data_IF_395886975408
#
_entry.id   IF_395886975408
#
_cell.length_a   1.000
_cell.length_b   1.000
_cell.length_c   1.000
_cell.angle_alpha   90.00
_cell.angle_beta   90.00
_cell.angle_gamma   90.00
#
_symmetry.space_group_name_H-M   'P 1'
#
loop_
_entity.id
_entity.type
_entity.pdbx_description
1 polymer ?
#
# COMPACT_ATOMS: atom_id res chain seq x y z
N UNK A 1 -24.36 -22.97 -14.98
CA UNK A 1 -23.96 -22.25 -14.05
C UNK A 1 -22.71 -21.52 -14.53
N UNK A 2 -22.22 -20.60 -14.98
CA UNK A 2 -20.69 -20.40 -15.57
C UNK A 2 -20.12 -20.53 -14.37
N UNK A 3 -18.41 -20.71 -14.27
CA UNK A 3 -17.71 -20.58 -13.02
C UNK A 3 -17.37 -18.90 -12.72
N UNK A 4 -17.25 -18.56 -11.48
CA UNK A 4 -16.76 -17.45 -10.90
C UNK A 4 -15.59 -17.62 -10.86
N UNK A 5 -14.75 -16.48 -10.69
CA UNK A 5 -13.61 -16.35 -9.83
C UNK A 5 -13.59 -15.95 -8.47
N UNK A 6 -12.99 -16.42 -7.64
CA UNK A 6 -13.37 -16.18 -6.31
C UNK A 6 -11.90 -15.73 -5.56
N UNK A 7 -11.33 -14.52 -4.62
CA UNK A 7 -10.63 -13.85 -4.36
C UNK A 7 -10.56 -13.84 -2.87
N UNK A 8 -9.68 -14.84 -2.17
CA UNK A 8 -9.75 -14.45 -0.62
C UNK A 8 -8.75 -13.45 -0.08
N UNK A 9 -9.59 -12.36 0.63
CA UNK A 9 -8.71 -10.77 0.53
C UNK A 9 -8.55 -10.69 1.84
N UNK A 10 -7.07 -10.12 2.79
CA UNK A 10 -7.44 -10.20 4.15
C UNK A 10 -6.70 -8.90 4.26
N UNK A 11 -7.35 -8.18 5.21
CA UNK A 11 -7.09 -6.99 5.40
C UNK A 11 -6.06 -6.64 6.70
N UNK A 12 -4.57 -6.82 6.45
CA UNK A 12 -3.87 -6.75 7.62
C UNK A 12 -3.44 -5.47 8.51
N UNK A 13 -4.02 -5.60 9.23
CA UNK A 13 -4.21 -4.00 10.08
C UNK A 13 -5.08 -4.31 11.42
N UNK A 14 -4.20 -3.65 12.12
CA UNK A 14 -4.86 -3.21 13.26
C UNK A 14 -6.09 -2.55 13.56
N UNK A 15 -7.02 -2.63 14.75
CA UNK A 15 -8.04 -2.01 15.05
C UNK A 15 -8.08 -0.60 15.44
N UNK A 16 -7.71 0.42 14.13
CA UNK A 16 -7.17 1.47 13.91
C UNK A 16 -7.33 2.75 14.91
N UNK A 17 -9.46 2.75 15.26
CA UNK A 17 -9.36 3.63 16.34
C UNK A 17 -9.22 3.02 17.98
N UNK A 18 -9.71 1.25 18.02
CA UNK A 18 -9.21 1.27 19.60
C UNK A 18 -7.99 1.60 19.69
N UNK A 19 -6.76 0.80 18.85
CA UNK A 19 -5.49 1.20 19.10
C UNK A 19 -4.63 2.88 19.66
N UNK A 20 -5.33 3.99 18.64
CA UNK A 20 -5.32 5.05 19.08
C UNK A 20 -5.59 5.79 20.15
N UNK A 21 -6.96 4.87 20.87
CA UNK A 21 -7.27 5.41 22.22
C UNK A 21 -6.77 3.98 23.15
N UNK A 22 -5.58 3.13 23.22
CA UNK A 22 -4.50 2.60 23.60
C UNK A 22 -5.74 1.64 24.62
N UNK A 23 -6.67 1.26 23.95
CA UNK A 23 -7.63 0.12 24.76
C UNK A 23 -7.00 -1.13 24.70
N UNK A 24 -5.58 -1.71 23.85
CA UNK A 24 -5.26 -2.73 23.82
C UNK A 24 -3.67 -2.32 23.13
N UNK A 25 -2.76 -3.20 24.21
CA UNK A 25 -1.00 -2.64 23.66
C UNK A 25 -0.59 -3.62 23.10
N UNK A 26 -1.13 -5.42 22.80
CA UNK A 26 -0.38 -6.12 22.06
C UNK A 26 -0.75 -5.84 20.24
N UNK A 27 0.35 -6.56 19.57
CA UNK A 27 0.26 -5.89 18.09
C UNK A 27 -1.63 -7.41 17.48
N UNK A 28 -2.74 -6.91 17.23
CA UNK A 28 -3.84 -7.63 17.06
C UNK A 28 -3.42 -8.38 15.40
N UNK A 29 -2.82 -8.15 14.51
CA UNK A 29 -2.41 -8.96 13.62
C UNK A 29 -1.67 -10.30 14.06
N UNK A 30 -1.24 -10.47 14.86
CA UNK A 30 -0.65 -11.95 15.11
C UNK A 30 -1.50 -12.48 16.46
N UNK A 31 -2.58 -11.41 17.29
CA UNK A 31 -4.05 -11.69 17.88
C UNK A 31 -3.45 -12.98 19.21
N UNK A 32 -2.44 -13.27 19.48
CA UNK A 32 -1.78 -14.11 20.29
C UNK A 32 -1.80 -15.90 19.77
N UNK A 33 -1.48 -15.62 18.31
CA UNK A 33 -1.81 -16.89 17.78
C UNK A 33 -2.98 -17.02 16.79
N UNK A 34 -4.04 -16.42 16.90
CA UNK A 34 -5.58 -16.81 16.33
C UNK A 34 -5.29 -15.34 14.95
N UNK A 35 -4.48 -14.71 14.52
CA UNK A 35 -4.80 -13.51 13.87
C UNK A 35 -4.13 -13.84 12.32
N UNK A 36 -3.08 -13.74 11.47
CA UNK A 36 -2.41 -14.10 10.34
C UNK A 36 -1.57 -15.47 10.67
N UNK A 37 -1.03 -16.16 11.20
CA UNK A 37 -0.64 -17.40 11.36
C UNK A 37 -1.67 -18.54 11.48
N UNK A 38 -2.91 -18.17 12.57
CA UNK A 38 -3.93 -18.94 12.42
C UNK A 38 -4.87 -19.04 10.82
N UNK A 39 -5.01 -17.83 10.18
CA UNK A 39 -5.40 -17.25 8.92
C UNK A 39 -4.67 -18.02 7.51
N UNK A 40 -3.41 -18.17 7.68
CA UNK A 40 -2.59 -19.23 6.81
C UNK A 40 -2.28 -20.36 7.12
N UNK A 41 -2.93 -20.80 8.44
CA UNK A 41 -2.85 -22.38 9.05
C UNK A 41 -4.05 -23.26 8.00
N UNK A 42 -5.49 -21.67 8.04
CA UNK A 42 -6.43 -22.68 7.63
C UNK A 42 -6.80 -22.57 6.32
N UNK A 43 -6.41 -21.27 5.12
CA UNK A 43 -6.03 -21.29 4.23
C UNK A 43 -5.02 -22.50 3.58
N UNK A 44 -4.02 -22.67 4.48
CA UNK A 44 -3.26 -24.11 3.79
C UNK A 44 -3.75 -25.49 3.88
N UNK A 45 -4.56 -25.77 5.10
CA UNK A 45 -4.96 -26.76 5.09
C UNK A 45 -6.10 -27.35 3.87
N UNK A 46 -6.87 -26.03 3.26
CA UNK A 46 -7.68 -26.07 1.86
C UNK A 46 -6.80 -25.94 0.30
N UNK A 47 -5.86 -25.75 0.40
CA UNK A 47 -4.76 -25.73 -0.51
C UNK A 47 -4.92 -23.98 -1.16
N UNK A 48 -5.66 -23.27 -0.54
CA UNK A 48 -6.05 -21.96 -1.31
C UNK A 48 -5.00 -20.45 -0.79
N UNK A 49 -4.65 -20.21 -1.35
CA UNK A 49 -3.67 -18.96 -1.78
C UNK A 49 -4.25 -17.80 -1.45
N UNK A 50 -4.18 -17.19 -0.01
CA UNK A 50 -4.47 -15.82 0.11
C UNK A 50 -4.27 -14.65 -0.28
N UNK A 51 -4.13 -13.68 -0.87
CA UNK A 51 -3.77 -12.49 -0.55
C UNK A 51 -4.13 -10.90 0.48
N UNK A 52 -3.28 -10.89 1.38
CA UNK A 52 -2.79 -10.16 2.47
C UNK A 52 -2.59 -8.78 1.76
N UNK A 53 -3.52 -8.19 2.15
CA UNK A 53 -2.89 -6.27 2.01
C UNK A 53 -2.67 -6.00 3.45
N UNK A 54 -1.39 -5.53 3.54
CA UNK A 54 -0.73 -5.59 4.58
C UNK A 54 -0.58 -4.05 4.78
N UNK A 55 -0.87 -3.44 6.13
CA UNK A 55 -0.82 -2.02 6.41
C UNK A 55 0.64 -2.16 6.89
N UNK A 56 1.92 -1.66 5.96
CA UNK A 56 3.26 -1.68 6.46
C UNK A 56 3.59 -0.03 7.62
N UNK A 57 2.54 0.38 7.41
CA UNK A 57 2.73 1.93 7.88
C UNK A 57 2.67 1.50 9.42
N UNK A 58 1.88 1.02 9.98
CA UNK A 58 2.00 0.57 11.80
C UNK A 58 3.45 0.53 12.37
N UNK A 59 3.98 0.31 11.04
CA UNK A 59 5.90 0.41 11.61
C UNK A 59 6.04 1.59 12.53
N UNK A 60 5.37 2.55 12.33
CA UNK A 60 5.43 3.66 13.73
C UNK A 60 5.29 2.90 14.88
N UNK A 61 4.08 2.11 14.74
CA UNK A 61 3.93 2.17 16.13
C UNK A 61 4.37 0.64 16.73
N UNK A 62 4.47 -0.37 16.15
CA UNK A 62 5.20 -1.35 16.14
C UNK A 62 6.47 -1.89 16.04
N UNK A 63 7.19 -0.91 15.36
CA UNK A 63 8.65 -0.67 15.11
C UNK A 63 8.64 -1.48 13.13
N UNK A 64 9.92 -1.24 12.51
CA UNK A 64 9.58 -1.61 11.24
C UNK A 64 10.29 -3.44 11.55
N UNK A 65 11.33 -3.60 12.83
CA UNK A 65 11.16 -5.48 12.30
C UNK A 65 10.15 -6.27 12.31
N UNK A 66 9.07 -5.51 13.07
CA UNK A 66 7.47 -6.45 13.57
C UNK A 66 7.49 -6.37 12.18
N UNK A 67 6.84 -5.41 11.19
CA UNK A 67 6.26 -5.11 10.33
C UNK A 67 7.01 -6.49 8.69
N UNK A 68 8.49 -5.98 9.09
CA UNK A 68 8.79 -6.91 8.06
C UNK A 68 9.15 -8.76 8.54
N UNK A 69 8.83 -8.83 9.64
CA UNK A 69 8.72 -10.46 10.48
C UNK A 69 7.32 -10.49 9.57
N UNK A 70 6.25 -9.51 9.95
CA UNK A 70 4.77 -9.98 9.62
C UNK A 70 4.68 -10.35 7.92
N UNK A 71 5.49 -9.48 6.98
CA UNK A 71 5.69 -9.59 5.53
C UNK A 71 6.44 -11.09 5.36
N UNK A 72 7.18 -11.44 5.86
CA UNK A 72 7.77 -12.64 5.98
C UNK A 72 7.24 -13.95 6.02
N UNK A 73 6.77 -13.58 7.31
CA UNK A 73 5.82 -15.10 7.53
C UNK A 73 4.60 -15.38 6.73
N UNK A 74 3.99 -14.33 5.78
CA UNK A 74 2.91 -14.64 4.98
C UNK A 74 3.76 -14.68 3.83
N UNK A 75 4.43 -14.38 3.17
CA UNK A 75 5.34 -14.70 2.17
C UNK A 75 6.29 -15.88 2.37
N UNK A 76 6.70 -16.44 3.35
CA UNK A 76 7.60 -17.74 3.45
C UNK A 76 6.56 -18.60 3.30
N UNK A 77 4.98 -18.49 3.74
CA UNK A 77 4.50 -19.89 3.60
C UNK A 77 3.65 -19.74 2.15
N UNK A 78 3.79 -18.75 1.30
CA UNK A 78 3.32 -19.05 -0.48
C UNK A 78 2.34 -17.99 -0.04
N UNK A 79 1.80 -16.82 0.63
CA UNK A 79 0.61 -16.39 0.41
C UNK A 79 1.54 -15.07 -0.56
N UNK A 80 0.39 -14.35 -0.97
CA UNK A 80 0.97 -13.07 -1.45
C UNK A 80 0.80 -11.79 -0.75
N UNK A 81 1.83 -11.33 -0.63
CA UNK A 81 1.40 -9.92 0.58
C UNK A 81 1.45 -8.67 -0.40
N UNK A 82 0.32 -7.96 -0.36
CA UNK A 82 0.04 -6.61 -0.80
C UNK A 82 0.00 -5.26 -0.44
N UNK A 83 -0.16 -4.60 -1.10
CA UNK A 83 -0.32 -3.01 -0.09
C UNK A 83 -1.12 -2.56 0.20
N UNK A 84 -1.72 -2.42 1.79
CA UNK A 84 -3.00 -1.57 2.28
C UNK A 84 -2.08 -0.41 2.93
N UNK A 85 -3.05 0.68 2.74
CA UNK A 85 -2.40 2.47 3.39
C UNK A 85 -3.27 2.63 3.67
N UNK A 86 -3.43 3.14 4.93
CA UNK A 86 -3.73 4.14 6.17
C UNK A 86 -2.63 5.40 6.34
N UNK A 87 -2.87 6.35 5.77
CA UNK A 87 -1.92 7.41 5.99
C UNK A 87 -1.78 8.41 7.55
N UNK A 88 -2.75 7.76 8.01
CA UNK A 88 -3.03 8.29 9.16
C UNK A 88 -1.51 7.96 10.13
N UNK A 89 -0.71 6.51 9.71
CA UNK A 89 -0.03 6.32 10.88
C UNK A 89 1.37 6.94 10.51
N UNK A 90 1.49 7.75 9.23
CA UNK A 90 2.82 8.30 8.43
C UNK A 90 2.79 9.82 8.06
N UNK A 91 0.81 10.47 8.36
CA UNK A 91 0.78 11.64 8.29
C UNK A 91 0.88 12.48 9.01
N UNK A 92 1.88 13.58 9.46
CA UNK A 92 1.42 14.53 11.13
C UNK A 92 0.33 15.21 10.74
N UNK A 93 -0.33 15.64 9.79
CA UNK A 93 -1.69 15.69 10.05
C UNK A 93 -2.78 14.73 10.30
N UNK A 94 -2.67 14.12 10.87
CA UNK A 94 -3.29 12.81 10.72
C UNK A 94 -4.40 12.54 9.71
N UNK A 95 -4.04 13.06 8.69
CA UNK A 95 -5.31 12.38 7.52
C UNK A 95 -5.79 11.16 7.42
N UNK A 96 -6.75 10.37 7.36
CA UNK A 96 -7.16 9.47 7.60
C UNK A 96 -7.04 8.72 6.55
N UNK A 97 -7.56 9.23 5.00
CA UNK A 97 -7.86 8.70 3.83
C UNK A 97 -7.00 9.12 2.89
N UNK A 98 -6.56 8.45 1.76
CA UNK A 98 -5.23 8.74 0.82
C UNK A 98 -6.52 10.06 -0.44
N UNK A 99 -7.83 10.51 -0.46
CA UNK A 99 -7.71 11.40 -0.93
C UNK A 99 -8.09 12.96 -0.09
N UNK A 100 -7.42 12.37 1.00
CA UNK A 100 -7.13 13.92 1.64
C UNK A 100 -5.55 14.41 0.83
N UNK A 101 -5.13 13.80 0.74
CA UNK A 101 -3.84 13.87 0.27
C UNK A 101 -3.83 14.51 -1.20
N UNK A 102 -2.78 15.61 -1.59
CA UNK A 102 -2.38 15.61 -3.15
C UNK A 102 -1.27 14.62 -3.90
N UNK A 103 -1.65 14.06 -4.61
CA UNK A 103 -1.30 13.31 -5.86
C UNK A 103 0.10 13.12 -5.38
N UNK A 104 1.17 14.06 -5.43
CA UNK A 104 2.65 13.91 -4.80
C UNK A 104 2.76 13.17 -3.33
N UNK A 105 2.12 13.68 -2.28
CA UNK A 105 1.93 12.79 -1.31
C UNK A 105 1.53 11.23 -1.45
N UNK A 106 0.05 11.33 -1.91
CA UNK A 106 0.03 9.96 -2.51
C UNK A 106 0.74 9.46 -3.16
N UNK A 107 1.65 9.43 -4.02
CA UNK A 107 2.23 8.50 -4.93
C UNK A 107 3.71 8.39 -3.85
N UNK A 108 4.12 9.48 -2.60
CA UNK A 108 5.39 9.32 -1.83
C UNK A 108 4.84 8.02 -0.96
N UNK A 109 3.62 8.34 -0.57
CA UNK A 109 3.87 7.09 0.47
C UNK A 109 3.20 5.38 -0.10
N UNK A 110 2.93 5.53 -1.47
CA UNK A 110 2.67 4.21 -1.89
C UNK A 110 3.57 3.31 -2.41
N UNK A 111 4.51 4.26 -2.76
CA UNK A 111 5.61 4.28 -3.11
C UNK A 111 6.74 3.90 -2.20
N UNK A 112 6.83 4.39 -0.89
CA UNK A 112 7.25 3.82 -0.05
C UNK A 112 6.40 2.66 0.69
N UNK A 113 5.25 2.02 0.49
CA UNK A 113 5.22 1.02 0.77
C UNK A 113 5.03 -0.12 0.34
N UNK A 114 5.48 0.05 -1.32
CA UNK A 114 4.96 -1.02 -2.13
C UNK A 114 7.02 -0.87 -1.53
N UNK A 115 7.94 -0.66 -1.95
CA UNK A 115 9.17 -0.63 -1.50
C UNK A 115 9.49 -1.07 -0.22
N UNK A 116 8.79 -1.09 0.56
CA UNK A 116 8.94 -2.23 2.05
C UNK A 116 8.83 -3.64 1.95
N UNK A 117 7.63 -3.48 1.17
CA UNK A 117 7.34 -5.31 1.36
C UNK A 117 7.91 -5.56 -0.36
N UNK A 118 8.55 -5.13 -0.77
CA UNK A 118 9.62 -5.49 -1.89
C UNK A 118 10.90 -6.08 -0.96
N UNK A 119 11.16 -5.53 -0.36
CA UNK A 119 12.87 -5.69 0.45
C UNK A 119 13.02 -6.80 1.54
N UNK A 120 10.86 -7.09 2.10
CA UNK A 120 11.13 -7.84 2.86
C UNK A 120 10.40 -9.17 2.18
N UNK A 121 9.93 -9.36 1.36
CA UNK A 121 9.46 -10.47 0.49
C UNK A 121 10.45 -10.46 -0.71
N UNK A 122 11.33 -9.84 -1.26
CA UNK A 122 12.23 -10.13 -2.60
C UNK A 122 11.08 -10.11 -3.99
N UNK A 123 9.82 -9.47 -3.44
CA UNK A 123 8.59 -9.24 -4.70
C UNK A 123 8.02 -7.89 -4.45
N UNK A 124 7.28 -6.93 -5.68
CA UNK A 124 7.08 -6.03 -5.45
C UNK A 124 5.25 -6.16 -5.33
N UNK A 125 4.81 -5.61 -4.06
CA UNK A 125 2.99 -6.13 -4.31
C UNK A 125 2.74 -5.50 -5.56
N UNK A 126 1.52 -5.90 -6.16
CA UNK A 126 0.87 -5.83 -7.22
C UNK A 126 -0.78 -5.72 -6.91
N UNK A 127 -1.26 -5.67 -6.33
CA UNK A 127 -2.39 -5.17 -5.25
C UNK A 127 -1.92 -4.16 -4.40
N UNK A 128 -3.40 -3.12 -4.14
CA UNK A 128 -3.18 -2.16 -3.44
C UNK A 128 -5.14 -2.28 -2.65
N UNK A 129 -5.05 -1.95 -1.62
CA UNK A 129 -6.31 -1.47 -0.99
C UNK A 129 -5.66 0.07 -0.41
N UNK A 130 -6.55 1.03 -0.41
CA UNK A 130 -6.76 2.03 0.37
C UNK A 130 -7.57 1.66 1.71
N UNK A 131 -7.31 2.50 2.83
CA UNK A 131 -7.87 2.56 4.29
C UNK A 131 -9.22 2.64 4.39
N UNK A 132 -10.11 1.94 4.85
CA UNK A 132 -11.79 2.36 5.00
C UNK A 132 -12.29 2.87 3.81
N UNK A 133 -11.55 2.17 2.69
CA UNK A 133 -12.14 2.36 1.55
C UNK A 133 -12.17 4.33 0.59
N UNK A 134 -11.05 4.48 1.41
CA UNK A 134 -10.83 6.15 1.47
C UNK A 134 -9.97 6.79 0.06
N UNK A 135 -10.44 6.29 -1.05
CA UNK A 135 -9.69 6.69 -2.03
C UNK A 135 -10.32 7.44 -2.83
N UNK A 136 -9.42 8.18 -4.28
CA UNK A 136 -9.88 8.84 -5.46
C UNK A 136 -8.90 8.71 -6.25
N UNK A 137 -9.20 9.02 -7.60
CA UNK A 137 -8.36 8.99 -9.12
C UNK A 137 -7.24 9.18 -8.65
N UNK A 138 -6.74 10.13 -8.25
CA UNK A 138 -4.96 10.25 -7.68
C UNK A 138 -4.54 9.08 -6.89
N UNK A 139 -5.27 8.28 -6.21
CA UNK A 139 -5.05 7.46 -5.54
C UNK A 139 -4.59 5.77 -6.58
N UNK A 140 -5.35 6.29 -7.60
CA UNK A 140 -5.47 4.97 -8.76
C UNK A 140 -3.80 5.03 -9.55
N UNK A 141 -3.60 6.73 -9.94
CA UNK A 141 -2.70 7.34 -10.50
C UNK A 141 -1.17 6.83 -9.69
N UNK A 142 -1.32 6.99 -8.19
CA UNK A 142 -0.13 6.80 -7.52
C UNK A 142 0.29 5.30 -7.58
N UNK A 143 -0.43 4.39 -7.92
CA UNK A 143 -0.62 2.99 -7.87
C UNK A 143 0.48 2.60 -9.01
N UNK A 144 -0.25 3.56 -10.08
CA UNK A 144 0.39 2.75 -11.22
C UNK A 144 1.86 3.18 -11.29
N UNK A 145 1.69 4.86 -11.06
CA UNK A 145 3.24 5.49 -10.80
C UNK A 145 4.16 4.61 -9.79
N UNK A 146 3.73 4.09 -8.83
CA UNK A 146 4.64 2.67 -7.96
C UNK A 146 4.97 1.27 -9.15
N UNK A 147 3.67 1.15 -9.75
CA UNK A 147 4.39 0.00 -10.18
C UNK A 147 3.52 -1.35 -9.90
N UNK A 148 2.00 -0.74 -9.02
CA UNK A 148 1.02 -1.62 -9.10
C UNK A 148 -0.08 -2.06 -10.03
N UNK A 149 -0.49 -2.70 -10.69
CA UNK A 149 -0.83 -3.10 -11.35
C UNK A 149 -2.67 -2.98 -11.05
N UNK A 150 -3.24 -3.79 -10.04
CA UNK A 150 -4.46 -3.51 -9.29
C UNK A 150 -4.37 -2.83 -8.06
N UNK A 151 -5.44 -2.63 -7.94
CA UNK A 151 -6.53 -1.48 -6.93
C UNK A 151 -7.59 -2.39 -6.67
N UNK A 152 -7.72 -2.67 -5.07
CA UNK A 152 -9.44 -2.95 -4.85
C UNK A 152 -9.96 -2.23 -3.56
N UNK A 153 -9.81 -0.63 -3.91
CA UNK A 153 -10.61 0.24 -3.23
C UNK A 153 -11.85 0.29 -3.40
N UNK A 154 -12.33 0.33 -4.71
CA UNK A 154 -13.71 0.65 -5.16
C UNK A 154 -14.42 -0.43 -4.12
N UNK A 155 -15.63 0.65 -3.37
CA UNK A 155 -16.94 -0.15 -2.78
C UNK A 155 -17.81 1.15 -3.13
N UNK A 156 -18.43 0.74 -3.81
CA UNK A 156 -20.23 1.05 -4.44
C UNK A 156 -20.80 1.41 -2.86
N UNK A 157 -21.50 2.41 -2.70
CA UNK A 157 -22.10 2.88 -1.56
C UNK A 157 -21.48 3.37 -0.75
N UNK A 158 -20.00 2.85 -0.58
CA UNK A 158 -19.48 4.15 0.38
C UNK A 158 -18.94 4.94 0.49
N UNK A 159 -19.21 5.92 1.64
CA UNK A 159 -19.18 7.37 2.09
C UNK A 159 -17.89 7.86 1.77
N UNK A 160 -16.79 7.25 1.59
CA UNK A 160 -15.17 7.56 1.90
C UNK A 160 -14.73 6.94 0.50
N UNK A 161 -15.64 6.28 -0.48
CA UNK A 161 -15.12 6.05 -1.89
C UNK A 161 -15.24 7.69 -2.78
N UNK A 162 -14.73 8.15 -2.49
CA UNK A 162 -14.90 9.62 -3.44
C UNK A 162 -14.82 9.54 -4.69
N UNK A 163 -13.95 8.73 -5.48
CA UNK A 163 -14.22 7.79 -7.17
C UNK A 163 -14.99 6.56 -6.94
N UNK A 164 -16.35 6.47 -7.30
CA UNK A 164 -16.56 5.43 -7.91
C UNK A 164 -16.39 5.03 -9.15
N UNK A 165 -15.63 3.68 -9.92
CA UNK A 165 -15.39 3.70 -11.01
C UNK A 165 -16.09 2.85 -11.68
N UNK A 166 -16.66 1.95 -10.98
CA UNK A 166 -17.63 0.42 -11.14
C UNK A 166 -18.34 0.15 -9.89
N UNK A 167 -19.44 -0.68 -10.55
CA UNK A 167 -19.75 -1.62 -9.28
C UNK A 167 -19.44 -2.56 -8.77
N UNK A 168 -19.26 -3.64 -9.74
CA UNK A 168 -18.61 -5.02 -9.55
C UNK A 168 -18.08 -5.23 -10.34
N UNK A 169 -17.87 -4.65 -11.37
CA UNK A 169 -16.87 -5.34 -13.22
C UNK A 169 -15.54 -4.74 -12.86
N UNK A 170 -15.17 -5.60 -13.30
CA UNK A 170 -13.44 -5.49 -13.56
C UNK A 170 -13.41 -4.33 -14.55
N UNK A 171 -12.80 -3.23 -14.15
CA UNK A 171 -12.37 -2.39 -15.32
C UNK A 171 -10.70 -1.22 -15.05
N UNK A 172 -10.20 -0.90 -16.17
CA UNK A 172 -9.06 -0.08 -15.73
C UNK A 172 -9.83 1.04 -16.13
N UNK A 173 -8.75 1.73 -14.91
CA UNK A 173 -8.64 3.33 -14.96
C UNK A 173 -7.72 3.77 -14.27
N UNK A 174 -6.77 4.96 -14.67
CA UNK A 174 -5.91 5.65 -14.63
C UNK A 174 -4.92 4.65 -14.34
N UNK A 175 -4.48 3.79 -14.76
CA UNK A 175 -3.34 3.13 -15.82
C UNK A 175 -3.89 1.50 -15.50
N UNK A 176 -4.18 1.57 -13.98
CA UNK A 176 -4.45 0.23 -13.44
C UNK A 176 -5.73 -0.37 -13.56
N UNK A 177 -6.00 -2.00 -13.28
CA UNK A 177 -7.19 -2.41 -13.14
C UNK A 177 -8.08 -2.93 -11.38
N UNK A 178 -9.20 -1.77 -11.96
CA UNK A 178 -9.74 -1.98 -10.61
C UNK A 178 -10.41 -3.06 -10.18
N UNK A 179 -9.99 -4.22 -9.29
CA UNK A 179 -11.36 -5.25 -9.07
C UNK A 179 -11.83 -5.04 -7.47
N UNK A 180 -12.91 -4.57 -7.81
CA UNK A 180 -14.10 -4.00 -6.94
C UNK A 180 -14.18 -4.85 -5.93
N UNK A 181 -14.20 -4.24 -4.32
CA UNK A 181 -14.43 -4.79 -2.98
C UNK A 181 -16.01 -5.03 -3.60
N UNK A 182 -16.61 -6.73 -3.93
CA UNK A 182 -17.61 -6.89 -4.41
C UNK A 182 -18.85 -6.58 -2.76
N UNK A 183 -20.11 -6.11 -3.81
CA UNK A 183 -21.57 -6.41 -3.10
C UNK A 183 -22.51 -6.15 -3.91
N UNK A 184 -23.52 -6.38 -2.68
CA UNK A 184 -24.78 -7.41 -3.76
C UNK A 184 -25.55 -6.30 -2.93
N UNK A 185 -27.03 -5.61 -3.50
CA UNK A 185 -27.81 -4.53 -2.97
C UNK A 185 -29.07 -5.53 -2.16
N UNK A 186 -29.10 -5.22 -1.55
CA UNK A 186 -30.32 -5.30 -0.31
C UNK A 186 -31.06 -4.95 0.19
N UNK A 187 -32.10 -4.45 0.39
CA UNK A 187 -33.18 -3.50 0.51
C UNK A 187 -32.41 -2.31 0.79
N UNK A 188 -32.17 -2.07 -0.47
CA UNK A 188 -31.57 -0.52 -0.74
C UNK A 188 -29.95 -0.44 -0.55
N UNK A 189 -29.53 -0.84 0.02
CA UNK A 189 -27.86 -1.21 0.64
C UNK A 189 -26.91 -2.19 -0.13
N UNK A 190 -26.35 -1.49 0.29
CA UNK A 190 -24.90 -2.57 -0.83
C UNK A 190 -24.68 -3.00 0.37
N UNK A 191 -24.03 -4.62 0.48
CA UNK A 191 -23.56 -5.14 1.13
C UNK A 191 -22.33 -5.86 0.71
N UNK A 192 -21.10 -5.72 1.03
CA UNK A 192 -20.08 -6.15 0.60
C UNK A 192 -19.85 -7.48 1.13
N UNK A 193 -19.25 -8.46 0.10
CA UNK A 193 -19.05 -9.95 0.72
C UNK A 193 -18.12 -9.81 1.93
N UNK A 194 -18.31 -9.36 2.96
CA UNK A 194 -17.28 -9.54 3.94
C UNK A 194 -17.74 -10.72 5.23
N UNK A 195 -16.59 -11.52 5.30
CA UNK A 195 -16.98 -12.68 5.99
C UNK A 195 -16.82 -12.42 7.76
N UNK A 196 -16.86 -11.24 8.07
CA UNK A 196 -16.90 -10.79 9.57
C UNK A 196 -18.07 -10.73 9.79
N UNK A 197 -19.35 -10.52 8.67
CA UNK A 197 -20.28 -10.35 9.24
C UNK A 197 -21.72 -11.41 8.38
N UNK A 198 -21.41 -11.16 7.13
CA UNK A 198 -22.11 -12.50 6.45
C UNK A 198 -22.52 -13.39 6.52
N UNK A 199 -23.87 -14.18 6.60
CA UNK A 199 -23.65 -15.51 6.49
C UNK A 199 -23.53 -16.43 5.56
N UNK A 200 -22.72 -17.62 5.95
CA UNK A 200 -22.73 -18.41 4.82
C UNK A 200 -24.03 -18.89 3.54
N UNK A 201 -24.87 -18.74 4.32
CA UNK A 201 -26.27 -19.15 3.41
C UNK A 201 -26.27 -18.07 2.15
N UNK A 202 -26.15 -16.72 3.03
CA UNK A 202 -26.25 -15.60 2.34
C UNK A 202 -25.00 -15.16 0.84
N UNK A 203 -23.47 -15.51 1.67
CA UNK A 203 -22.37 -15.29 0.39
C UNK A 203 -22.75 -16.77 -0.47
N UNK A 204 -23.27 -17.86 -0.18
CA UNK A 204 -23.50 -19.03 -1.34
C UNK A 204 -24.75 -18.38 -2.21
N UNK A 205 -25.67 -17.39 -1.99
CA UNK A 205 -26.43 -16.91 -2.65
C UNK A 205 -25.96 -15.95 -3.43
N UNK A 206 -24.86 -15.58 -3.06
CA UNK A 206 -24.38 -14.42 -3.93
C UNK A 206 -23.42 -15.18 -4.62
N UNK A 207 -22.71 -15.71 -4.73
CA UNK A 207 -22.20 -16.73 -5.52
C UNK A 207 -22.93 -17.24 -6.84
N UNK A 208 -24.28 -17.79 -6.57
CA UNK A 208 -25.21 -17.92 -7.54
C UNK A 208 -25.65 -17.24 -8.34
N UNK A 209 -26.09 -15.97 -7.84
CA UNK A 209 -26.29 -14.68 -8.51
C UNK A 209 -25.04 -14.35 -9.20
N UNK A 210 -24.24 -13.88 -9.28
CA UNK A 210 -22.84 -13.63 -9.64
C UNK A 210 -22.55 -14.66 -10.72
N UNK A 211 -23.23 -15.97 -10.63
CA UNK A 211 -23.06 -17.27 -11.67
C UNK A 211 -23.87 -16.98 -12.96
N UNK A 212 -24.86 -16.12 -12.69
CA UNK A 212 -26.38 -15.82 -13.57
C UNK A 212 -26.25 -14.48 -14.88
N UNK A 213 -25.65 -13.85 -13.49
CA UNK A 213 -25.18 -12.57 -14.16
C UNK A 213 -24.15 -12.07 -14.76
N UNK A 214 -24.31 -12.27 -16.16
CA UNK A 214 -23.23 -12.39 -17.57
C UNK A 214 -21.98 -11.02 -17.09
N UNK A 215 -22.31 -9.80 -16.49
CA UNK A 215 -21.26 -9.03 -16.74
C UNK A 215 -20.38 -9.09 -15.03
N UNK A 216 -20.91 -10.26 -14.06
CA UNK A 216 -20.01 -10.54 -12.76
C UNK A 216 -19.49 -11.95 -13.00
N UNK A 217 -17.94 -11.74 -13.40
CA UNK A 217 -17.07 -13.09 -13.25
C UNK A 217 -16.38 -13.18 -12.26
N UNK A 218 -16.38 -12.36 -11.25
CA UNK A 218 -15.10 -11.96 -10.08
C UNK A 218 -15.91 -11.73 -8.69
N UNK A 219 -15.41 -12.45 -7.67
CA UNK A 219 -15.82 -11.80 -6.17
C UNK A 219 -14.39 -11.79 -5.20
N UNK A 220 -14.95 -10.93 -4.62
CA UNK A 220 -13.61 -10.66 -3.71
C UNK A 220 -14.35 -10.80 -1.89
N UNK A 221 -14.00 -11.72 -1.68
CA UNK A 221 -14.18 -12.18 0.01
C UNK A 221 -13.26 -12.17 0.57
N UNK A 222 -13.38 -11.12 1.58
CA UNK A 222 -13.07 -9.96 2.24
C UNK A 222 -13.05 -10.44 3.93
N UNK A 223 -12.34 -10.75 4.52
CA UNK A 223 -11.64 -10.23 6.19
C UNK A 223 -10.98 -9.37 6.80
N UNK A 224 -10.43 -9.30 7.46
CA UNK A 224 -9.52 -8.86 8.48
C UNK A 224 -8.87 -9.93 9.20
N UNK A 225 -7.46 -9.66 9.21
CA UNK A 225 -6.62 -9.93 10.07
C UNK A 225 -6.61 -10.62 12.09
N UNK A 226 -7.36 -9.86 12.54
CA UNK A 226 -7.83 -9.97 13.74
C UNK A 226 -9.80 -10.78 13.59
N UNK A 227 -10.56 -11.16 12.21
CA UNK A 227 -11.58 -11.42 12.20
C UNK A 227 -11.75 -12.88 12.84
N UNK A 228 -10.84 -13.73 12.87
CA UNK A 228 -11.38 -15.16 13.70
C UNK A 228 -11.53 -15.18 15.53
N UNK A 229 -11.34 -13.66 16.24
CA UNK A 229 -11.35 -13.71 17.20
C UNK A 229 -12.77 -12.79 17.80
N UNK A 230 -13.32 -12.97 18.49
CA UNK A 230 -14.42 -12.07 19.28
C UNK A 230 -13.92 -11.03 20.49
N UNK A 231 -14.15 -9.96 20.30
CA UNK A 231 -13.80 -8.30 21.09
C UNK A 231 -15.39 -8.08 21.82
N UNK A 232 -14.98 -7.99 22.78
CA UNK A 232 -15.82 -6.80 24.05
C UNK A 232 -15.10 -5.30 24.38
N UNK A 233 -15.79 -4.74 24.93
CA UNK A 233 -15.69 -3.71 25.56
C UNK A 233 -14.95 -2.90 25.00
N UNK A 234 -15.65 -2.60 23.60
CA UNK A 234 -14.70 -1.91 22.70
C UNK A 234 -13.24 -2.12 22.35
N UNK A 235 -12.76 -3.84 21.70
CA UNK A 235 -11.82 -4.01 21.46
C UNK A 235 -10.69 -3.86 22.81
N UNK A 236 -11.05 -3.97 23.91
CA UNK A 236 -9.88 -4.01 25.45
C UNK A 236 -9.89 -5.63 25.17
N UNK A 237 -11.01 -6.66 25.54
CA UNK A 237 -11.15 -8.07 25.37
C UNK A 237 -11.02 -8.55 24.32
N UNK A 238 -10.24 -9.38 24.26
CA UNK A 238 -9.79 -10.13 22.88
C UNK A 238 -9.75 -11.75 23.43
N UNK A 239 -10.64 -12.58 22.68
CA UNK A 239 -10.50 -13.86 22.59
C UNK A 239 -10.81 -15.08 21.47
N UNK A 240 -10.35 -16.07 21.11
CA UNK A 240 -10.62 -17.03 20.11
C UNK A 240 -11.88 -17.20 19.62
N UNK A 241 -12.66 -17.11 18.69
CA UNK A 241 -13.97 -16.97 18.30
C UNK A 241 -13.68 -18.25 17.45
N UNK A 242 -13.96 -19.90 17.82
CA UNK A 242 -13.88 -20.97 17.35
C UNK A 242 -15.50 -20.94 16.20
N UNK A 243 -16.12 -20.82 16.33
CA UNK A 243 -17.55 -20.19 15.65
C UNK A 243 -17.15 -19.74 14.36
N UNK A 244 -16.27 -18.56 14.02
CA UNK A 244 -16.40 -17.97 12.99
C UNK A 244 -14.23 -18.49 12.63
N UNK A 245 -13.93 -19.14 13.06
CA UNK A 245 -13.04 -20.61 13.09
C UNK A 245 -13.80 -21.16 11.55
N UNK A 246 -14.69 -22.20 11.94
CA UNK A 246 -15.49 -23.10 11.74
C UNK A 246 -16.27 -22.90 10.38
N UNK A 247 -16.55 -21.23 11.00
CA UNK A 247 -17.29 -20.48 9.37
C UNK A 247 -16.24 -20.34 8.29
N UNK A 248 -15.18 -19.89 8.34
CA UNK A 248 -14.16 -19.66 7.63
C UNK A 248 -13.61 -21.43 7.02
N UNK A 249 -13.36 -22.29 7.80
CA UNK A 249 -13.19 -23.83 7.16
C UNK A 249 -14.20 -24.33 6.43
N UNK A 250 -15.71 -23.99 6.69
CA UNK A 250 -16.15 -24.37 6.04
C UNK A 250 -16.84 -23.53 4.82
N UNK A 251 -16.71 -22.38 4.71
CA UNK A 251 -16.66 -21.94 3.28
C UNK A 251 -15.27 -21.72 2.34
N UNK A 252 -13.81 -22.41 3.18
CA UNK A 252 -12.97 -22.74 1.95
C UNK A 252 -13.09 -24.03 1.75
N UNK A 253 -13.98 -25.20 2.47
CA UNK A 253 -14.59 -26.49 2.06
C UNK A 253 -14.95 -26.20 0.85
N UNK A 254 -16.40 -25.38 1.17
CA UNK A 254 -17.20 -24.68 0.22
C UNK A 254 -16.46 -24.63 -1.15
N UNK A 255 -16.00 -23.65 -1.24
CA UNK A 255 -14.97 -23.14 -2.07
C UNK A 255 -14.34 -23.73 -3.06
N UNK A 256 -13.83 -24.99 -2.41
CA UNK A 256 -12.42 -25.70 -3.04
C UNK A 256 -13.72 -27.06 -3.68
N UNK A 257 -14.32 -26.83 -3.24
CA UNK A 257 -15.19 -28.50 -3.71
C UNK A 257 -16.36 -27.69 -4.85
N UNK A 258 -16.86 -26.76 -4.72
CA UNK A 258 -17.53 -26.19 -5.73
C UNK A 258 -16.88 -26.32 -6.81
N UNK A 259 -17.30 -27.00 -8.28
CA UNK A 259 -16.15 -26.82 -9.41
C UNK A 259 -16.90 -25.78 -10.36
N UNK A 260 -18.01 -24.96 -9.69
CA UNK A 260 -18.20 -23.77 -10.46
C UNK A 260 -17.42 -22.48 -9.55
N UNK A 261 -16.32 -22.63 -8.63
CA UNK A 261 -15.67 -21.35 -7.97
C UNK A 261 -13.96 -21.91 -8.41
N UNK A 262 -13.33 -21.20 -9.20
CA UNK A 262 -12.09 -20.66 -9.14
C UNK A 262 -11.56 -20.20 -7.88
N UNK A 263 -10.95 -20.35 -7.12
CA UNK A 263 -10.15 -19.76 -6.15
C UNK A 263 -8.70 -19.77 -6.39
N UNK A 264 -8.64 -18.16 -6.38
CA UNK A 264 -7.19 -17.83 -7.04
C UNK A 264 -6.92 -16.82 -6.36
N UNK A 265 -5.88 -16.41 -6.21
CA UNK A 265 -5.13 -14.87 -5.66
C UNK A 265 -5.25 -14.32 -6.39
N UNK A 266 -6.05 -12.60 -6.08
CA UNK A 266 -6.21 -11.62 -6.47
C UNK A 266 -5.56 -11.21 -7.99
N UNK A 267 -4.78 -11.14 -7.61
CA UNK A 267 -3.22 -11.14 -8.95
C UNK A 267 -3.53 -11.48 -9.93
N UNK A 268 -4.21 -13.05 -9.87
CA UNK A 268 -4.29 -13.68 -10.97
C UNK A 268 -5.72 -13.74 -11.70
N UNK A 269 -6.66 -12.80 -10.72
CA UNK A 269 -7.97 -12.37 -11.77
C UNK A 269 -7.72 -12.05 -12.69
N UNK A 270 -7.03 -11.14 -13.40
CA UNK A 270 -7.12 -10.54 -14.33
C UNK A 270 -5.33 -11.06 -15.45
N UNK A 271 -5.20 -10.66 -16.62
CA UNK A 271 -3.71 -10.91 -17.01
C UNK A 271 -2.87 -9.80 -16.21
N UNK A 272 -1.93 -9.90 -16.08
CA UNK A 272 -0.90 -8.60 -15.88
C UNK A 272 -0.33 -8.53 -17.54
N UNK A 273 -0.62 -8.88 -18.01
CA UNK A 273 0.16 -8.22 -19.71
C UNK A 273 0.66 -7.14 -19.78
N UNK A 274 2.29 -7.16 -19.86
CA UNK A 274 2.97 -7.92 -20.64
C UNK A 274 3.22 -9.65 -20.17
N UNK A 275 2.89 -10.87 -20.76
CA UNK A 275 4.21 -11.51 -21.55
C UNK A 275 5.30 -11.04 -21.84
N UNK A 276 6.51 -10.68 -21.32
CA UNK A 276 7.26 -11.22 -21.06
C UNK A 276 7.45 -12.14 -19.97
N UNK A 277 7.72 -13.49 -20.48
CA UNK A 277 9.08 -14.13 -19.09
C UNK A 277 9.97 -13.12 -19.06
N UNK A 278 10.49 -12.83 -18.11
CA UNK A 278 12.15 -12.66 -18.08
C UNK A 278 12.23 -14.30 -18.67
N UNK A 279 12.89 -13.83 -20.00
CA UNK A 279 13.14 -15.06 -20.66
C UNK A 279 14.55 -14.96 -20.04
N UNK A 280 15.48 -15.74 -19.70
CA UNK A 280 16.56 -16.29 -18.84
C UNK A 280 17.55 -15.83 -19.89
N UNK A 281 17.79 -14.84 -20.98
CA UNK A 281 18.39 -14.31 -21.60
C UNK A 281 20.19 -14.06 -20.39
N UNK A 282 20.75 -14.76 -21.34
CA UNK A 282 22.11 -14.91 -20.74
C UNK A 282 22.48 -13.55 -19.31
N UNK A 283 23.29 -14.11 -18.36
CA UNK A 283 23.79 -12.68 -17.53
C UNK A 283 24.78 -11.84 -18.53
N UNK A 284 24.58 -11.08 -18.18
CA UNK A 284 24.95 -9.82 -19.31
C UNK A 284 26.97 -10.17 -19.26
N UNK A 285 27.24 -10.30 -19.74
CA UNK A 285 28.66 -10.33 -19.67
C UNK A 285 29.34 -8.80 -19.61
N UNK A 286 29.93 -8.55 -17.96
CA UNK A 286 30.50 -7.18 -17.80
C UNK A 286 31.43 -6.53 -18.71
N UNK A 287 31.05 -5.75 -19.84
CA UNK A 287 31.85 -5.20 -20.89
C UNK A 287 32.16 -3.79 -20.12
N UNK A 288 33.37 -3.41 -19.67
CA UNK A 288 33.76 -2.16 -18.72
C UNK A 288 33.67 -0.87 -20.19
N UNK A 289 32.28 0.04 -19.55
CA UNK A 289 32.33 1.14 -19.90
C UNK A 289 33.21 2.19 -19.14
N UNK A 290 34.38 2.96 -19.74
CA UNK A 290 34.54 4.07 -19.32
C UNK A 290 33.79 5.32 -19.48
N UNK A 291 32.74 5.33 -19.09
CA UNK A 291 31.69 6.61 -18.27
C UNK A 291 32.01 7.48 -17.96
N UNK A 292 32.47 8.86 -18.06
CA UNK A 292 32.38 10.19 -17.12
C UNK A 292 31.18 10.26 -16.43
N UNK A 293 31.06 9.71 -15.33
CA UNK A 293 29.90 10.05 -14.39
C UNK A 293 29.47 11.28 -13.85
N UNK A 294 28.31 11.77 -14.96
CA UNK A 294 27.88 12.79 -14.51
C UNK A 294 27.00 12.85 -13.04
N UNK A 295 27.44 13.37 -11.73
CA UNK A 295 26.72 12.87 -10.97
C UNK A 295 25.43 13.80 -10.69
N UNK A 296 24.17 13.23 -10.70
CA UNK A 296 22.91 13.48 -9.97
C UNK A 296 22.70 14.30 -9.33
N UNK A 297 21.76 15.48 -9.43
CA UNK A 297 21.69 16.74 -8.72
C UNK A 297 20.55 16.35 -7.62
N UNK A 298 21.09 17.23 -6.24
CA UNK A 298 19.48 16.99 -5.32
C UNK A 298 19.58 18.38 -4.95
N UNK A 299 18.56 18.83 -5.47
CA UNK A 299 18.00 20.54 -4.71
C UNK A 299 17.42 20.48 -3.36
N UNK A 300 18.00 21.71 -2.49
CA UNK A 300 17.20 21.68 -1.20
C UNK A 300 16.50 22.92 -1.25
N UNK A 301 15.33 23.59 -1.15
CA UNK A 301 14.59 24.44 -1.28
C UNK A 301 13.99 24.94 0.04
N UNK A 302 14.46 26.44 1.17
CA UNK A 302 14.49 25.80 1.98
C UNK A 302 14.62 27.48 2.22
N UNK A 303 13.07 28.47 2.87
CA UNK A 303 13.26 29.23 3.57
C UNK A 303 13.77 29.03 5.28
N UNK A 304 15.43 30.17 5.24
CA UNK A 304 15.62 29.92 6.63
C UNK A 304 16.02 28.61 6.78
N UNK A 305 17.35 28.32 6.27
CA UNK A 305 17.55 26.42 6.63
C UNK A 305 17.96 26.10 7.80
N UNK A 306 17.52 25.24 8.50
CA UNK A 306 17.97 24.98 9.87
C UNK A 306 18.76 24.23 9.92
N UNK A 307 19.48 23.64 11.12
CA UNK A 307 20.73 22.26 11.52
C UNK A 307 20.14 21.58 10.75
N UNK A 308 18.54 20.85 11.02
CA UNK A 308 18.44 19.93 9.88
C UNK A 308 19.15 19.55 8.58
N UNK A 309 19.04 20.76 7.64
CA UNK A 309 19.07 20.45 6.39
C UNK A 309 20.55 20.47 6.29
N UNK A 310 21.32 21.20 6.95
CA UNK A 310 23.09 21.07 6.98
C UNK A 310 23.26 19.65 7.47
N UNK A 311 22.56 18.84 8.77
CA UNK A 311 23.09 17.31 8.91
C UNK A 311 22.97 16.57 7.61
N UNK A 312 22.30 16.86 6.97
CA UNK A 312 21.26 15.84 5.74
C UNK A 312 22.17 16.22 4.44
N UNK A 313 22.77 17.24 4.13
CA UNK A 313 23.16 17.56 3.15
C UNK A 313 24.49 17.23 3.56
N UNK A 314 25.04 17.65 4.60
CA UNK A 314 26.98 17.25 4.77
C UNK A 314 27.17 15.34 4.93
N UNK A 315 25.59 14.63 5.46
CA UNK A 315 25.56 13.02 5.27
C UNK A 315 25.89 13.09 3.36
N UNK A 316 24.77 13.16 2.45
CA UNK A 316 24.96 13.21 1.68
C UNK A 316 26.35 13.32 0.86
N UNK A 317 26.77 14.58 1.34
CA UNK A 317 28.73 14.79 0.76
C UNK A 317 29.33 14.19 0.84
N UNK A 318 29.43 13.28 1.83
CA UNK A 318 30.23 12.73 2.37
C UNK A 318 30.36 11.05 1.45
N UNK A 319 29.22 11.45 0.76
CA UNK A 319 29.42 9.59 -0.32
C UNK A 319 29.93 10.27 -1.69
N UNK A 320 29.90 11.38 -1.90
CA UNK A 320 30.56 11.69 -3.24
C UNK A 320 29.68 11.32 -4.50
N UNK A 321 28.55 11.06 -4.33
CA UNK A 321 27.56 10.68 -5.53
C UNK A 321 27.03 11.30 -6.09
N UNK A 322 26.27 12.94 -5.54
CA UNK A 322 25.29 13.41 -5.66
C UNK A 322 26.42 15.40 -5.90
N UNK A 323 25.45 15.71 -6.98
CA UNK A 323 25.47 17.07 -7.02
C UNK A 323 24.46 17.81 -6.06
N UNK A 324 24.99 18.81 -4.92
CA UNK A 324 23.97 19.50 -4.09
C UNK A 324 24.09 20.76 -4.32
N UNK A 325 22.62 21.01 -4.30
CA UNK A 325 22.31 22.80 -4.71
C UNK A 325 21.33 23.16 -3.53
N UNK A 326 22.01 23.96 -2.72
CA UNK A 326 21.27 24.71 -2.11
C UNK A 326 20.11 26.11 -2.55
N UNK A 327 19.00 25.70 -2.03
CA UNK A 327 18.31 27.27 -3.03
C UNK A 327 17.36 28.29 -1.42
N UNK A 328 17.98 28.70 -1.00
CA UNK A 328 17.56 29.55 0.19
C UNK A 328 18.07 30.82 0.16
N UNK A 329 17.09 31.74 1.37
CA UNK A 329 17.01 33.00 1.98
C UNK A 329 17.64 33.22 3.44
N UNK A 330 18.90 33.65 3.52
CA UNK A 330 19.63 34.10 4.68
C UNK A 330 19.63 32.51 5.68
N UNK A 331 21.33 32.35 4.85
CA UNK A 331 21.67 30.99 5.46
C UNK A 331 23.09 31.52 6.45
N UNK A 332 23.35 30.44 7.17
CA UNK A 332 24.56 30.98 7.92
C UNK A 332 25.92 30.45 6.49
N UNK A 333 26.64 31.07 6.22
CA UNK A 333 27.53 31.07 4.80
C UNK A 333 29.01 29.88 4.95
N UNK A 334 29.38 30.64 6.61
CA UNK A 334 30.40 29.56 6.82
C UNK A 334 30.15 28.15 7.41
N UNK A 335 28.80 27.73 7.53
CA UNK A 335 28.38 26.62 7.51
C UNK A 335 28.20 26.17 6.37
N UNK A 336 27.12 26.58 5.92
CA UNK A 336 26.69 26.16 4.71
C UNK A 336 27.50 25.47 3.17
N UNK A 337 27.77 27.17 2.95
CA UNK A 337 28.92 26.78 1.43
C UNK A 337 29.93 25.88 1.32
N UNK A 338 30.71 25.51 2.83
CA UNK A 338 31.11 24.39 2.71
C UNK A 338 30.42 22.97 2.04
N UNK A 339 29.38 22.78 2.24
CA UNK A 339 28.92 21.44 2.25
C UNK A 339 27.84 21.46 0.48
N UNK A 340 27.64 22.61 0.00
CA UNK A 340 26.74 22.56 -1.48
C UNK A 340 28.32 22.51 -2.12
N UNK A 341 27.61 22.13 -3.51
CA UNK A 341 28.51 22.26 -4.84
C UNK A 341 28.00 23.50 -5.53
N UNK A 342 26.71 24.24 -5.01
CA UNK A 342 25.99 25.33 -5.78
C UNK A 342 25.03 26.16 -4.83
N UNK A 343 24.99 27.10 -4.40
CA UNK A 343 23.91 27.72 -3.84
C UNK A 343 23.51 29.61 -4.81
N UNK A 344 22.25 28.90 -4.36
CA UNK A 344 21.32 30.24 -5.16
C UNK A 344 20.41 31.31 -4.26
N UNK A 345 21.08 32.16 -4.17
CA UNK A 345 20.49 32.86 -2.53
C UNK A 345 19.71 33.96 -3.48
N UNK A 346 18.55 34.08 -2.96
CA UNK A 346 17.37 34.96 -3.33
C UNK A 346 17.37 36.24 -2.88
N UNK A 347 18.62 36.39 -1.69
CA UNK A 347 18.63 37.62 -0.77
C UNK A 347 17.10 38.06 -0.41
N UNK A 348 15.83 37.67 -0.53
CA UNK A 348 14.54 38.27 -0.17
C UNK A 348 13.58 37.02 -0.07
N UNK A 349 12.66 37.14 0.78
CA UNK A 349 12.04 35.89 1.68
C UNK A 349 11.21 35.75 0.24
N UNK A 350 10.32 37.35 -0.33
CA UNK A 350 9.66 37.40 -1.53
C UNK A 350 10.11 37.22 -2.75
N UNK A 351 11.08 37.43 -3.13
CA UNK A 351 11.50 36.48 -4.42
C UNK A 351 11.70 35.06 -4.24
N UNK A 352 12.03 34.64 -2.88
CA UNK A 352 12.33 33.09 -3.24
C UNK A 352 10.64 32.40 -3.04
N UNK A 353 9.45 33.24 -1.98
CA UNK A 353 8.14 32.52 -2.29
C UNK A 353 7.63 32.51 -3.77
N UNK A 354 7.76 33.92 -4.61
CA UNK A 354 7.82 33.77 -6.00
C UNK A 354 8.16 32.53 -6.61
N UNK A 355 9.32 32.31 -6.76
CA UNK A 355 10.18 31.21 -7.58
C UNK A 355 9.89 30.19 -7.17
N UNK A 356 9.71 29.67 -6.05
CA UNK A 356 8.11 28.35 -5.37
C UNK A 356 7.30 28.64 -6.15
N UNK A 357 6.31 29.34 -5.92
CA UNK A 357 4.89 29.50 -6.97
C UNK A 357 4.93 29.13 -7.98
N UNK A 358 5.90 30.18 -8.99
CA UNK A 358 6.01 29.93 -10.05
C UNK A 358 6.46 28.76 -10.74
N UNK A 359 7.14 27.60 -10.17
CA UNK A 359 7.45 26.33 -10.57
C UNK A 359 6.64 25.26 -10.04
N UNK A 360 5.38 25.26 -9.45
CA UNK A 360 4.32 24.69 -9.05
C UNK A 360 3.15 24.70 -9.86
N UNK A 361 3.25 26.02 -10.70
CA UNK A 361 2.63 26.38 -12.19
C UNK A 361 2.77 25.65 -13.47
N UNK A 362 3.80 25.44 -13.90
CA UNK A 362 3.91 24.66 -14.89
C UNK A 362 4.47 22.90 -15.18
N UNK A 363 3.01 22.97 -15.60
CA UNK A 363 3.42 20.85 -16.31
C UNK A 363 5.04 21.20 -17.09
N UNK A 364 5.53 20.20 -16.32
CA UNK A 364 7.10 19.35 -17.22
C UNK A 364 8.02 20.02 -16.87
N UNK A 365 8.85 20.08 -15.64
CA UNK A 365 10.13 20.15 -14.89
C UNK A 365 10.25 18.99 -14.10
N UNK A 366 10.44 18.17 -14.82
CA UNK A 366 10.63 16.87 -14.23
C UNK A 366 12.20 16.89 -14.18
N UNK A 367 13.13 17.44 -13.00
CA UNK A 367 14.38 17.36 -12.51
C UNK A 367 14.61 17.89 -11.47
N UNK A 368 15.22 17.00 -10.51
CA UNK A 368 16.16 16.98 -9.04
C UNK A 368 15.67 18.01 -7.62
N UNK A 369 14.53 17.97 -8.05
CA UNK A 369 14.06 18.24 -6.16
C UNK A 369 13.61 17.17 -5.25
N UNK A 370 14.26 16.94 -4.48
CA UNK A 370 13.77 15.90 -3.53
C UNK A 370 13.29 16.07 -2.29
N UNK A 371 12.20 16.07 -2.19
CA UNK A 371 11.34 16.24 -1.32
C UNK A 371 11.44 15.71 0.49
N UNK A 372 11.68 16.33 1.25
CA UNK A 372 11.98 15.71 2.60
C UNK A 372 11.73 14.39 2.96
N UNK A 373 11.13 13.27 2.68
CA UNK A 373 11.06 11.71 2.55
C UNK A 373 11.68 11.28 1.47
N UNK A 374 11.87 11.82 0.44
CA UNK A 374 13.31 11.09 -0.70
C UNK A 374 14.04 11.32 -0.08
N UNK A 375 15.03 12.58 0.59
CA UNK A 375 16.18 12.98 0.94
C UNK A 375 16.61 11.82 2.61
N UNK A 376 14.97 11.48 2.59
CA UNK A 376 15.69 10.77 4.48
C UNK A 376 15.40 9.34 3.93
N UNK A 377 15.48 8.87 2.82
CA UNK A 377 15.35 7.53 2.17
C UNK A 377 16.53 6.92 1.48
N UNK A 378 17.59 8.45 0.80
CA UNK A 378 18.64 8.26 0.20
C UNK A 378 19.45 8.31 1.39
N UNK A 379 19.17 8.96 2.34
CA UNK A 379 20.58 9.12 3.69
C UNK A 379 20.34 7.60 4.57
N UNK A 380 19.16 7.01 4.85
CA UNK A 380 19.07 5.77 5.19
C UNK A 380 19.68 4.40 4.69
N UNK A 381 19.92 4.62 3.36
CA UNK A 381 20.67 3.17 2.48
C UNK A 381 22.33 3.97 2.33
N UNK A 382 22.78 4.58 2.98
CA UNK A 382 24.22 5.59 3.01
C UNK A 382 24.71 5.01 4.19
N UNK A 383 23.78 4.76 5.66
CA UNK A 383 24.39 4.46 6.46
C UNK A 383 24.90 2.68 6.45
N UNK A 384 26.34 2.24 7.22
CA UNK A 384 26.71 1.16 6.80
C UNK A 384 25.91 0.15 7.98
#
# INVERSE_FOLDING_TARGET
MKPIRVAVTIDLENPQTPLFEKRFSDNRIWSDGWGVEKIIDLLDAYGVVGSFFTNVYESAVWGRSEMERICRTICDAGHHVELHTHPIWIDEKRRENMFQLPLFEQQGIVEWGADFIERCTSRRPVCHRAGAYGFNRDTLRACDAAGIAIDSSNYMGHKLCRTVVTGNEIVRAEGVWELPVTFIRSAGQCIKTDLDWIDEKSLRGFVDAARVDENQNFLNFFFHSYSLTATSDGFKTFQPDHGKVRKLESILQWLTNDAGCEVVPLAQVVPLDGESKPEVTKRPEIIPIETVAVKPTIAFVKLNPQMRIYKQAQALKETGRYRLVLVANRYDRELFEPVFDEIIDFGTDEALKQYCARKTNQAGLNRSILTANQLADVLRRLAP
#
